data_IF_606806188445
#
_entry.id   IF_606806188445
#
_cell.length_a   1.000
_cell.length_b   1.000
_cell.length_c   1.000
_cell.angle_alpha   90.00
_cell.angle_beta   90.00
_cell.angle_gamma   90.00
#
_symmetry.space_group_name_H-M   'P 1'
#
loop_
_entity.id
_entity.type
_entity.pdbx_description
1 polymer ?
#
# COMPACT_ATOMS: atom_id res chain seq x y z
N UNK A 1 -17.70 11.45 -9.86
CA UNK A 1 -17.75 10.81 -8.40
C UNK A 1 -15.97 10.75 -7.71
N UNK A 2 -16.53 11.97 -6.95
CA UNK A 2 -14.83 12.19 -6.29
C UNK A 2 -15.55 11.97 -4.60
N UNK A 3 -15.95 10.77 -4.03
CA UNK A 3 -16.03 11.03 -2.76
C UNK A 3 -14.69 11.42 -2.10
N UNK A 4 -14.94 12.73 -1.48
CA UNK A 4 -14.23 13.30 -1.11
C UNK A 4 -13.99 13.03 0.41
N UNK A 5 -13.25 11.59 0.66
CA UNK A 5 -13.50 10.93 2.19
C UNK A 5 -12.57 11.71 2.86
N UNK A 6 -12.84 11.64 3.77
CA UNK A 6 -12.39 12.68 5.01
C UNK A 6 -10.85 11.94 5.38
N UNK A 7 -9.18 13.28 5.20
CA UNK A 7 -8.58 12.53 5.75
C UNK A 7 -7.93 11.83 6.24
N UNK A 8 -7.75 10.76 6.04
CA UNK A 8 -7.31 9.13 6.42
C UNK A 8 -5.74 9.76 6.66
N UNK A 9 -4.89 9.07 7.75
CA UNK A 9 -3.51 9.29 7.65
C UNK A 9 -3.24 8.74 6.99
N UNK A 10 -1.90 8.91 6.54
CA UNK A 10 -0.98 8.66 5.41
C UNK A 10 0.20 7.97 5.97
N UNK A 11 0.34 6.68 5.58
CA UNK A 11 2.06 6.14 6.12
C UNK A 11 2.66 5.66 4.81
N UNK A 12 4.24 6.18 4.53
CA UNK A 12 4.84 5.82 3.78
C UNK A 12 5.91 5.14 4.25
N UNK A 13 6.01 3.74 3.95
CA UNK A 13 7.17 2.89 3.83
C UNK A 13 8.03 2.66 2.30
N UNK A 14 9.70 3.98 2.36
CA UNK A 14 11.06 3.84 1.95
C UNK A 14 11.53 2.59 1.83
N UNK A 15 11.67 1.78 0.48
CA UNK A 15 12.55 0.49 0.53
C UNK A 15 11.52 -0.53 1.13
N UNK A 16 9.98 -0.36 0.50
CA UNK A 16 9.34 -1.45 0.69
C UNK A 16 9.34 -2.75 0.51
N UNK A 17 10.48 -3.22 -0.43
CA UNK A 17 10.72 -3.92 -1.10
C UNK A 17 9.48 -4.93 -1.97
N UNK A 18 8.71 -6.04 -0.99
CA UNK A 18 8.03 -7.03 -1.48
C UNK A 18 6.49 -6.31 -0.76
N UNK A 19 6.72 -5.63 0.04
CA UNK A 19 5.21 -5.06 0.86
C UNK A 19 4.78 -5.51 2.32
N UNK A 20 5.52 -6.47 2.57
CA UNK A 20 4.94 -7.21 3.85
C UNK A 20 4.48 -6.29 4.57
N UNK A 21 5.32 -5.72 4.99
CA UNK A 21 5.15 -4.55 6.29
C UNK A 21 3.95 -3.72 6.12
N UNK A 22 4.35 -3.04 4.77
CA UNK A 22 2.57 -2.11 4.17
C UNK A 22 1.57 -3.03 4.05
N UNK A 23 1.61 -4.40 3.69
CA UNK A 23 0.25 -4.97 3.89
C UNK A 23 -0.18 -5.32 5.13
N UNK A 24 0.75 -6.00 5.83
CA UNK A 24 0.68 -6.34 7.54
C UNK A 24 -0.35 -4.97 8.29
N UNK A 25 0.37 -3.74 8.02
CA UNK A 25 -0.13 -2.85 8.82
C UNK A 25 -1.49 -1.86 8.41
N UNK A 26 -1.57 -2.86 6.46
CA UNK A 26 -2.86 -1.99 6.16
C UNK A 26 -4.01 -2.62 6.52
N UNK A 27 -4.11 -3.60 6.69
CA UNK A 27 -4.99 -4.84 7.51
C UNK A 27 -5.32 -4.57 8.94
N UNK A 28 -4.19 -4.05 9.39
CA UNK A 28 -4.32 -3.93 10.83
C UNK A 28 -5.27 -2.55 11.48
N UNK A 29 -4.62 -1.83 10.33
CA UNK A 29 -5.24 -0.70 10.63
C UNK A 29 -5.78 0.18 9.27
N UNK A 30 -7.59 -0.33 9.49
CA UNK A 30 -8.15 -0.35 7.60
C UNK A 30 -8.07 1.36 7.87
N UNK A 31 -8.10 1.96 8.48
CA UNK A 31 -8.25 3.23 8.73
C UNK A 31 -7.49 3.88 8.55
N UNK A 32 -6.61 3.33 8.00
CA UNK A 32 -5.48 4.89 7.06
C UNK A 32 -4.91 4.05 6.01
N UNK A 33 -4.56 5.07 5.40
CA UNK A 33 -3.98 4.46 3.90
C UNK A 33 -2.29 4.77 3.97
N UNK A 34 -1.56 3.27 3.21
CA UNK A 34 -0.76 3.30 3.10
C UNK A 34 -0.26 3.02 1.98
N UNK A 35 1.56 4.00 1.57
CA UNK A 35 1.95 3.74 0.22
C UNK A 35 3.50 3.22 0.37
N UNK A 36 3.51 2.26 -0.31
CA UNK A 36 4.81 1.49 -0.46
C UNK A 36 5.75 1.84 -1.77
N UNK A 37 6.87 2.10 -1.70
CA UNK A 37 7.97 2.98 -2.54
C UNK A 37 9.24 1.60 -2.76
N UNK A 38 9.62 1.31 -3.53
CA UNK A 38 11.04 0.50 -3.64
C UNK A 38 10.78 0.81 -5.73
N UNK A 39 12.26 0.86 -6.23
CA UNK A 39 13.42 1.19 -7.08
C UNK A 39 13.16 -0.25 -7.51
N UNK A 40 13.01 -1.73 -7.05
CA UNK A 40 13.30 -2.73 -7.74
C UNK A 40 11.60 -3.22 -7.75
N UNK A 41 11.00 -2.67 -9.17
CA UNK A 41 9.47 -3.37 -9.58
C UNK A 41 8.96 -5.11 -9.24
N UNK A 42 10.14 -5.63 -9.37
CA UNK A 42 10.17 -6.97 -9.33
C UNK A 42 9.67 -7.01 -7.72
N UNK A 43 9.96 -6.96 -6.97
CA UNK A 43 9.72 -7.12 -5.76
C UNK A 43 8.02 -6.58 -5.05
N UNK A 44 7.90 -5.44 -5.66
CA UNK A 44 6.98 -4.69 -5.89
C UNK A 44 5.72 -5.49 -5.98
N UNK A 45 6.06 -6.08 -7.69
CA UNK A 45 4.38 -6.50 -8.22
C UNK A 45 4.20 -7.83 -7.48
N UNK A 46 5.26 -8.17 -6.13
CA UNK A 46 4.15 -9.42 -4.79
C UNK A 46 3.34 -8.58 -4.41
N UNK A 47 3.78 -7.92 -3.69
CA UNK A 47 2.61 -6.61 -2.98
C UNK A 47 1.52 -6.25 -3.47
N UNK A 48 1.47 -5.57 -4.55
CA UNK A 48 1.09 -5.33 -4.79
C UNK A 48 -0.36 -6.32 -5.99
N UNK A 49 0.07 -7.49 -6.50
CA UNK A 49 -0.55 -8.51 -6.72
C UNK A 49 -1.46 -8.92 -5.36
N UNK A 50 -0.77 -9.02 -4.34
CA UNK A 50 -1.44 -9.41 -3.00
C UNK A 50 -2.76 -8.48 -2.86
N UNK A 51 -1.96 -7.31 -3.24
CA UNK A 51 -2.79 -6.25 -2.73
C UNK A 51 -4.64 -6.54 -3.28
N UNK A 52 -4.30 -6.72 -4.19
CA UNK A 52 -5.39 -6.50 -5.28
C UNK A 52 -6.55 -7.97 -4.96
N UNK A 53 -5.28 -8.90 -5.02
CA UNK A 53 -6.39 -10.24 -4.45
C UNK A 53 -7.15 -10.24 -3.18
N UNK A 54 -6.60 -9.69 -2.35
CA UNK A 54 -7.08 -9.23 -0.48
C UNK A 54 -7.60 -8.56 -0.89
N UNK A 55 -8.07 -7.48 -1.99
CA UNK A 55 -9.35 -6.02 -1.90
C UNK A 55 -8.79 -5.36 -1.20
N UNK A 56 -7.23 -5.02 -0.68
CA UNK A 56 -7.20 -3.86 -0.23
C UNK A 56 -7.40 -2.33 -0.99
N UNK A 57 -8.33 -1.55 -0.24
CA UNK A 57 -8.38 -0.46 -1.16
C UNK A 57 -7.55 0.75 0.10
N UNK A 58 -6.34 0.62 0.60
CA UNK A 58 -6.14 1.33 1.62
C UNK A 58 -4.56 1.10 1.31
N UNK A 59 -4.20 0.19 0.03
CA UNK A 59 -2.70 0.08 -0.06
C UNK A 59 -2.39 0.42 -1.54
N UNK A 60 -1.52 1.14 -2.01
CA UNK A 60 -0.72 1.38 -3.28
C UNK A 60 0.35 1.43 -2.90
N UNK A 61 0.80 0.59 -4.20
CA UNK A 61 2.51 0.70 -4.39
C UNK A 61 3.24 1.58 -5.79
N UNK A 62 4.09 2.09 -5.12
CA UNK A 62 5.07 3.44 -6.01
C UNK A 62 6.87 3.03 -6.67
N UNK A 63 6.35 3.04 -8.03
CA UNK A 63 8.02 2.76 -8.48
C UNK A 63 8.24 3.87 -8.70
N UNK A 64 9.59 4.26 -8.68
CA UNK A 64 10.64 5.59 -8.51
C UNK A 64 11.84 5.64 -9.24
#
# INVERSE_FOLDING_TARGET
MTVDKAPAPLVLELGCGKGEYTLGLAKRFPEKNFIGVDIKGARLWRGAKTALEQNYLNVVFLRT
#
